data_IF_475601878802
#
_entry.id   IF_475601878802
#
_cell.length_a   1.000
_cell.length_b   1.000
_cell.length_c   1.000
_cell.angle_alpha   90.00
_cell.angle_beta   90.00
_cell.angle_gamma   90.00
#
_symmetry.space_group_name_H-M   'P 1'
#
loop_
_entity.id
_entity.type
_entity.pdbx_description
1 polymer ?
#
# COMPACT_ATOMS: atom_id res chain seq x y z
N UNK A 1 45.69 -4.77 29.84
CA UNK A 1 45.00 -3.48 30.29
C UNK A 1 44.84 -2.52 29.63
N UNK A 2 42.98 -2.49 28.75
CA UNK A 2 42.16 -3.00 29.01
C UNK A 2 41.85 -3.63 27.37
N UNK A 3 40.81 -5.12 27.46
CA UNK A 3 39.85 -4.74 26.27
C UNK A 3 38.52 -4.80 26.40
N UNK A 4 38.46 -4.13 25.85
CA UNK A 4 36.78 -3.20 25.55
C UNK A 4 36.08 -4.93 25.21
N UNK A 5 35.20 -5.13 26.09
CA UNK A 5 33.82 -6.10 26.10
C UNK A 5 33.35 -5.11 24.75
N UNK A 6 33.44 -5.73 24.04
CA UNK A 6 32.00 -5.54 22.79
C UNK A 6 30.31 -6.33 23.24
N UNK A 7 29.77 -5.40 23.51
CA UNK A 7 27.91 -5.96 24.10
C UNK A 7 27.97 -6.32 23.00
N UNK A 8 27.58 -7.71 23.21
CA UNK A 8 27.09 -8.80 21.75
C UNK A 8 25.55 -7.97 21.51
N UNK A 9 25.36 -7.23 20.34
CA UNK A 9 23.86 -7.00 20.42
C UNK A 9 22.67 -8.08 20.86
N UNK A 10 21.48 -7.70 21.16
CA UNK A 10 20.67 -8.92 21.88
C UNK A 10 20.86 -9.60 19.57
N UNK A 11 20.48 -10.84 20.13
CA UNK A 11 20.10 -11.93 18.89
C UNK A 11 19.05 -11.37 18.21
N UNK A 12 19.04 -11.37 16.80
CA UNK A 12 17.07 -11.14 16.12
C UNK A 12 16.58 -11.82 16.75
N UNK A 13 15.33 -11.46 17.07
CA UNK A 13 14.31 -12.52 17.75
C UNK A 13 13.87 -13.95 16.34
N UNK A 14 13.57 -14.48 16.02
CA UNK A 14 13.34 -15.25 14.94
C UNK A 14 12.76 -14.10 14.17
N UNK A 15 12.34 -14.13 12.93
CA UNK A 15 11.80 -13.79 11.73
C UNK A 15 9.99 -13.81 12.17
N UNK A 16 9.31 -12.93 12.02
CA UNK A 16 8.02 -12.96 12.57
C UNK A 16 7.43 -12.92 11.00
N UNK A 17 6.52 -13.48 10.94
CA UNK A 17 5.90 -13.38 9.76
C UNK A 17 5.23 -12.13 9.43
N UNK A 18 5.05 -11.55 7.92
CA UNK A 18 4.50 -10.59 8.02
C UNK A 18 2.68 -10.43 8.16
N UNK A 19 2.61 -9.60 9.16
CA UNK A 19 0.75 -9.58 9.25
C UNK A 19 0.28 -9.14 8.34
N UNK A 20 0.46 -7.97 8.00
CA UNK A 20 -0.37 -6.94 6.60
C UNK A 20 0.36 -6.22 5.61
N UNK A 21 -0.06 -6.72 4.50
CA UNK A 21 0.48 -6.07 3.22
C UNK A 21 -0.64 -4.54 3.05
N UNK A 22 -0.72 -3.74 3.24
CA UNK A 22 -1.66 -2.48 2.76
C UNK A 22 -1.08 -1.80 2.06
N UNK A 23 -2.36 -1.33 0.72
CA UNK A 23 -2.28 -0.64 -0.41
C UNK A 23 -2.91 0.64 0.25
N UNK A 24 -2.20 2.02 0.19
CA UNK A 24 -2.59 3.04 0.17
C UNK A 24 -2.86 3.20 -1.11
N UNK A 25 -4.32 3.07 -2.09
CA UNK A 25 -4.79 3.85 -3.25
C UNK A 25 -4.63 4.98 -3.18
N UNK A 26 -3.49 5.83 -4.67
CA UNK A 26 -3.38 6.73 -4.45
C UNK A 26 -5.06 7.90 -4.75
N UNK A 27 -5.93 7.23 -5.18
CA UNK A 27 -7.18 7.89 -4.86
C UNK A 27 -7.63 8.09 -3.58
N UNK A 28 -7.34 7.19 -2.58
CA UNK A 28 -7.79 7.42 -1.12
C UNK A 28 -6.73 8.69 -0.63
N UNK A 29 -5.21 8.90 -0.82
CA UNK A 29 -5.04 9.84 -0.43
C UNK A 29 -4.29 10.84 -0.90
N UNK A 30 -4.45 11.40 -2.06
CA UNK A 30 -4.97 12.52 -3.12
C UNK A 30 -5.59 13.03 -3.75
N UNK A 31 -5.78 13.90 -4.31
CA UNK A 31 -6.79 14.40 -4.95
C UNK A 31 -6.89 14.37 -6.58
N UNK A 32 -7.55 13.22 -7.15
CA UNK A 32 -7.25 12.97 -8.35
C UNK A 32 -7.54 13.84 -9.38
N UNK A 33 -8.44 14.88 -9.45
CA UNK A 33 -8.35 16.08 -9.98
C UNK A 33 -7.28 17.20 -10.36
N UNK A 34 -6.25 17.49 -8.83
CA UNK A 34 -5.49 18.20 -8.87
C UNK A 34 -3.87 17.79 -8.70
N UNK A 35 -3.26 18.45 -9.92
CA UNK A 35 -2.18 17.88 -10.12
C UNK A 35 -1.05 18.43 -8.23
N UNK A 36 0.02 16.97 -7.88
CA UNK A 36 0.69 17.31 -7.11
C UNK A 36 0.02 17.61 -5.55
N UNK A 37 -1.54 17.48 -5.42
CA UNK A 37 -2.13 17.67 -4.53
C UNK A 37 -2.66 16.22 -3.32
N UNK A 38 -2.29 16.76 -2.27
CA UNK A 38 -2.67 15.47 -0.94
C UNK A 38 -4.44 15.69 -0.15
N UNK A 39 -4.46 14.54 -0.04
CA UNK A 39 -5.87 14.30 0.93
C UNK A 39 -5.10 14.23 2.18
N UNK A 40 -5.21 15.40 2.78
CA UNK A 40 -4.10 15.56 4.09
C UNK A 40 -5.07 14.61 5.39
N UNK A 41 -6.87 14.86 5.21
CA UNK A 41 -7.48 14.28 6.37
C UNK A 41 -7.90 12.51 5.97
N UNK A 42 -7.57 12.33 4.72
CA UNK A 42 -7.46 10.92 4.71
C UNK A 42 -6.24 10.59 4.72
N UNK A 43 -4.74 11.02 4.63
CA UNK A 43 -3.78 10.78 4.54
C UNK A 43 -3.61 10.08 6.20
N UNK A 44 -3.96 11.57 7.43
CA UNK A 44 -3.96 11.26 8.72
C UNK A 44 -4.43 10.24 9.06
N UNK A 45 -5.85 10.48 8.55
CA UNK A 45 -6.65 9.52 8.82
C UNK A 45 -6.43 7.53 8.91
N UNK A 46 -5.92 7.45 7.54
CA UNK A 46 -5.50 6.38 7.14
C UNK A 46 -4.03 5.93 8.03
N UNK A 47 -2.91 7.10 7.98
CA UNK A 47 -1.94 6.75 9.10
C UNK A 47 -1.80 6.53 10.88
N UNK A 48 -3.29 7.13 11.40
CA UNK A 48 -3.75 6.95 12.64
C UNK A 48 -4.29 5.70 12.47
N UNK A 49 -5.39 5.08 11.56
CA UNK A 49 -5.74 3.64 11.46
C UNK A 49 -4.68 2.62 11.61
N UNK A 50 -3.67 2.66 11.12
CA UNK A 50 -2.79 2.26 10.55
C UNK A 50 -1.89 1.83 12.44
N UNK A 51 -1.37 3.00 12.51
CA UNK A 51 -0.87 2.73 14.00
C UNK A 51 -2.11 2.15 15.33
N UNK A 52 -3.35 2.77 15.28
CA UNK A 52 -4.57 1.56 15.71
C UNK A 52 -3.97 0.32 15.51
N UNK A 53 -4.35 -0.19 14.45
CA UNK A 53 -4.09 -1.56 14.27
C UNK A 53 -2.80 -2.51 14.26
N UNK A 54 -1.92 -1.46 14.78
CA UNK A 54 -0.34 -2.07 15.01
C UNK A 54 -0.39 -2.69 16.23
N UNK A 55 -1.10 -1.86 16.65
CA UNK A 55 -1.21 -1.11 18.46
C UNK A 55 -1.82 -2.97 19.17
N UNK A 56 -0.59 -3.59 19.91
CA UNK A 56 -1.35 -4.97 20.78
C UNK A 56 -2.34 -4.26 21.85
N UNK A 57 -3.61 -4.44 21.75
CA UNK A 57 -4.92 -4.42 22.77
C UNK A 57 -5.29 -3.34 23.30
N UNK A 58 -6.94 -3.42 23.57
CA UNK A 58 -7.41 -2.18 24.75
C UNK A 58 -6.86 -2.05 26.01
N UNK A 59 -6.04 -2.29 26.33
CA UNK A 59 -5.23 -1.57 27.66
C UNK A 59 -5.83 -0.02 28.03
N UNK A 60 -5.97 -0.22 29.81
CA UNK A 60 -6.59 0.94 29.97
C UNK A 60 -6.35 2.92 29.59
N UNK A 61 -7.98 3.11 28.88
CA UNK A 61 -7.97 3.98 27.80
C UNK A 61 -7.31 5.37 27.93
N UNK A 62 -6.56 5.40 28.52
CA UNK A 62 -5.41 6.68 28.95
C UNK A 62 -4.62 6.47 26.99
N UNK A 63 -4.64 7.73 26.66
CA UNK A 63 -3.92 7.69 25.21
C UNK A 63 -2.52 7.74 25.52
N UNK A 64 -1.70 6.54 25.52
CA UNK A 64 -0.88 6.64 25.51
C UNK A 64 0.24 7.77 24.55
N UNK A 65 1.05 8.32 25.01
CA UNK A 65 1.68 9.69 24.29
C UNK A 65 1.77 8.99 23.04
N UNK A 66 1.12 9.66 21.92
CA UNK A 66 2.31 8.80 20.65
C UNK A 66 3.35 9.95 20.16
N UNK A 67 4.61 9.03 20.47
CA UNK A 67 6.03 9.85 19.61
C UNK A 67 6.04 9.34 18.72
N UNK A 68 6.35 11.02 18.14
CA UNK A 68 6.29 10.97 16.72
C UNK A 68 8.00 10.79 16.39
N UNK A 69 7.87 10.21 15.13
CA UNK A 69 9.81 9.92 14.85
C UNK A 69 9.97 11.04 13.44
N UNK A 70 8.88 11.56 13.20
CA UNK A 70 9.85 12.62 12.19
C UNK A 70 10.02 13.64 12.25
N UNK A 71 11.10 13.73 13.13
CA UNK A 71 12.51 15.00 13.67
C UNK A 71 12.61 16.02 12.27
N UNK A 72 12.46 15.45 10.92
CA UNK A 72 12.89 16.14 9.97
C UNK A 72 12.34 17.64 10.08
N UNK A 73 12.89 19.00 9.57
CA UNK A 73 12.59 19.86 9.03
C UNK A 73 12.19 20.33 7.96
N UNK A 74 11.03 21.04 7.65
CA UNK A 74 10.77 21.64 6.65
C UNK A 74 10.51 23.27 6.45
N UNK A 75 10.15 24.30 5.25
CA UNK A 75 9.70 25.51 5.87
C UNK A 75 9.03 25.75 6.06
N UNK A 76 7.88 26.33 6.62
CA UNK A 76 6.87 26.11 7.35
C UNK A 76 6.12 25.41 8.39
N UNK A 77 7.27 24.83 8.88
CA UNK A 77 6.63 23.85 10.02
C UNK A 77 6.62 24.69 11.04
N UNK A 78 5.41 25.08 11.70
CA UNK A 78 5.21 25.87 13.08
C UNK A 78 6.31 25.92 13.86
N UNK A 79 7.23 24.83 14.33
CA UNK A 79 8.37 25.00 15.45
C UNK A 79 8.85 23.97 15.15
N UNK A 80 10.70 24.09 15.74
CA UNK A 80 11.51 23.33 15.41
C UNK A 80 11.26 21.99 16.36
N UNK A 81 11.13 20.65 15.80
CA UNK A 81 10.92 19.48 16.15
C UNK A 81 11.65 18.75 17.11
N UNK A 82 10.75 18.89 18.18
CA UNK A 82 10.99 18.49 19.57
C UNK A 82 10.84 16.43 19.73
N UNK A 83 12.23 16.34 19.90
CA UNK A 83 13.00 15.06 20.08
C UNK A 83 12.94 15.05 21.44
N UNK A 84 11.95 14.02 22.04
CA UNK A 84 11.85 13.65 23.24
C UNK A 84 13.03 12.06 23.24
N UNK A 85 14.29 12.36 23.20
CA UNK A 85 15.38 11.28 22.77
C UNK A 85 15.64 10.23 24.09
N UNK A 86 15.21 10.97 26.08
CA UNK A 86 15.41 10.45 27.07
C UNK A 86 13.99 9.73 26.84
N UNK A 87 13.33 10.07 27.09
CA UNK A 87 12.17 9.17 26.71
C UNK A 87 11.98 8.13 25.90
N UNK A 88 13.05 8.20 24.84
CA UNK A 88 12.61 7.30 23.99
C UNK A 88 13.79 6.18 23.79
N UNK A 89 14.66 6.38 24.26
CA UNK A 89 16.16 6.00 25.14
C UNK A 89 15.79 5.06 26.24
N UNK A 90 14.89 5.42 26.74
CA UNK A 90 13.98 4.82 28.15
C UNK A 90 12.84 3.41 27.77
N UNK A 91 11.98 3.32 26.48
CA UNK A 91 11.17 2.77 25.87
C UNK A 91 11.92 1.31 25.91
N UNK A 92 10.77 0.39 26.23
CA UNK A 92 11.63 -1.23 26.22
C UNK A 92 10.83 -1.60 24.96
N UNK A 93 10.35 -1.14 24.01
CA UNK A 93 9.80 -1.20 22.74
C UNK A 93 8.62 -0.22 22.23
N UNK A 94 8.39 -0.48 21.04
CA UNK A 94 7.19 0.70 20.63
C UNK A 94 6.14 0.67 20.89
N UNK A 95 5.51 -0.49 21.08
CA UNK A 95 4.33 -0.98 21.59
C UNK A 95 3.51 -1.23 20.52
N UNK A 96 4.03 -1.89 19.47
CA UNK A 96 3.42 -2.53 17.96
C UNK A 96 4.09 -3.13 17.29
N UNK A 97 3.68 -4.23 16.79
CA UNK A 97 3.58 -4.83 15.75
C UNK A 97 4.00 -4.20 14.18
N UNK A 98 5.51 -4.03 14.11
CA UNK A 98 5.71 -3.24 12.96
C UNK A 98 5.87 -4.23 11.67
N UNK A 99 5.07 -5.71 11.73
CA UNK A 99 5.10 -6.60 10.98
C UNK A 99 4.17 -6.15 9.94
N UNK A 100 4.09 -4.77 9.22
CA UNK A 100 3.56 -4.60 7.80
C UNK A 100 4.14 -3.94 6.98
N UNK A 101 3.63 -4.07 5.87
CA UNK A 101 4.07 -3.59 4.26
C UNK A 101 3.31 -2.59 4.11
N UNK A 102 3.73 -1.11 3.81
CA UNK A 102 2.60 0.19 3.07
C UNK A 102 3.59 0.44 1.47
N UNK A 103 2.14 -0.05 0.65
CA UNK A 103 2.71 0.57 -0.51
C UNK A 103 1.66 1.21 -1.30
N UNK A 104 1.95 2.49 -1.41
CA UNK A 104 0.77 3.46 -2.23
C UNK A 104 0.95 3.42 -3.93
N UNK A 105 -0.51 3.85 -4.01
CA UNK A 105 -0.46 4.41 -6.02
C UNK A 105 0.72 5.72 -6.05
N UNK A 106 0.28 5.69 -7.27
CA UNK A 106 1.27 6.89 -7.93
C UNK A 106 -0.04 8.23 -7.49
N UNK A 107 -1.04 8.01 -7.52
CA UNK A 107 -1.73 9.30 -7.32
C UNK A 107 -1.97 10.45 -8.19
N UNK A 108 -1.97 11.55 -7.27
CA UNK A 108 -1.75 12.76 -8.55
C UNK A 108 -0.22 13.14 -8.35
N UNK A 109 0.68 12.46 -8.52
CA UNK A 109 1.91 12.82 -8.40
C UNK A 109 2.72 11.34 -9.24
N UNK A 110 1.59 10.63 -10.38
CA UNK A 110 2.80 10.34 -11.29
C UNK A 110 2.07 10.05 -12.54
N UNK A 111 0.65 9.83 -12.07
CA UNK A 111 -0.56 10.11 -13.27
C UNK A 111 -0.29 11.07 -14.43
N UNK A 112 -0.32 12.26 -14.23
CA UNK A 112 -0.31 13.21 -15.07
C UNK A 112 1.13 12.93 -16.10
N UNK A 113 2.03 13.01 -15.41
CA UNK A 113 3.48 13.05 -15.60
C UNK A 113 3.13 12.08 -16.65
N UNK A 114 3.47 10.46 -16.15
CA UNK A 114 3.38 9.63 -17.45
C UNK A 114 2.36 9.50 -18.41
N UNK A 115 1.07 9.67 -18.25
CA UNK A 115 0.00 9.64 -19.01
C UNK A 115 0.73 11.07 -20.29
N UNK A 116 0.88 11.98 -19.69
CA UNK A 116 1.48 13.09 -21.27
C UNK A 116 2.62 12.88 -21.85
N UNK A 117 3.86 12.48 -20.96
CA UNK A 117 4.43 12.41 -21.62
C UNK A 117 5.14 10.55 -22.17
N UNK A 118 4.24 9.44 -22.00
CA UNK A 118 4.25 8.28 -22.51
C UNK A 118 5.16 7.40 -22.24
N UNK A 119 5.32 7.52 -21.06
CA UNK A 119 6.32 6.67 -20.10
C UNK A 119 6.12 5.04 -19.69
N UNK A 120 4.49 4.93 -19.66
CA UNK A 120 3.79 4.11 -19.91
C UNK A 120 4.10 2.87 -20.89
N UNK A 121 4.50 3.69 -21.84
CA UNK A 121 5.18 3.37 -23.65
C UNK A 121 6.42 2.69 -23.64
N UNK A 122 7.07 3.51 -23.20
CA UNK A 122 8.88 3.46 -23.21
C UNK A 122 9.16 3.91 -24.45
N UNK A 123 10.50 3.93 -24.53
CA UNK A 123 11.35 4.57 -25.73
C UNK A 123 11.86 5.88 -24.95
N UNK A 124 13.00 5.59 -24.25
CA UNK A 124 13.99 6.56 -24.03
C UNK A 124 14.79 7.28 -24.63
N UNK A 125 14.57 6.92 -25.88
CA UNK A 125 15.52 7.44 -27.09
C UNK A 125 14.44 9.06 -27.40
N UNK A 126 13.62 8.93 -27.22
CA UNK A 126 12.43 10.31 -26.90
C UNK A 126 12.87 10.85 -25.57
N UNK A 127 12.98 12.24 -26.03
CA UNK A 127 13.15 13.62 -25.15
C UNK A 127 12.26 13.65 -24.29
N UNK A 128 11.21 13.42 -25.00
CA UNK A 128 9.44 13.88 -23.95
C UNK A 128 9.57 12.66 -23.00
N UNK A 129 10.12 11.27 -23.47
CA UNK A 129 9.78 10.32 -22.47
C UNK A 129 10.72 9.88 -21.74
N UNK A 130 12.08 10.71 -21.81
CA UNK A 130 13.28 10.62 -20.88
C UNK A 130 12.71 11.54 -19.86
N UNK A 131 12.14 13.18 -20.04
CA UNK A 131 11.92 14.08 -19.42
C UNK A 131 10.79 13.80 -18.34
N UNK A 132 9.20 12.94 -19.12
CA UNK A 132 8.43 12.20 -18.65
C UNK A 132 8.41 11.43 -17.43
N UNK A 133 9.82 10.40 -17.58
CA UNK A 133 10.35 9.05 -16.71
C UNK A 133 10.91 10.17 -15.39
N UNK A 134 12.25 11.19 -16.12
CA UNK A 134 12.09 11.68 -14.43
C UNK A 134 11.32 12.56 -13.56
N UNK A 135 10.62 13.35 -14.56
CA UNK A 135 9.36 14.63 -13.99
C UNK A 135 8.28 13.28 -12.57
N UNK A 136 7.93 12.21 -13.57
CA UNK A 136 7.40 10.98 -12.68
C UNK A 136 7.71 10.56 -11.54
N UNK A 137 9.23 10.40 -11.61
CA UNK A 137 10.02 9.13 -10.60
C UNK A 137 10.32 10.75 -9.50
N UNK A 138 10.69 12.40 -9.77
CA UNK A 138 10.61 13.25 -8.68
C UNK A 138 9.28 13.50 -8.01
N UNK A 139 7.96 13.19 -8.74
CA UNK A 139 6.96 13.62 -8.06
C UNK A 139 6.33 12.26 -7.46
N UNK A 140 6.64 10.90 -8.16
CA UNK A 140 6.08 9.97 -7.07
C UNK A 140 6.63 9.92 -5.55
N UNK A 141 8.55 9.78 -5.74
CA UNK A 141 9.28 9.71 -4.69
C UNK A 141 8.69 11.00 -3.80
N UNK A 142 8.17 11.93 -4.24
CA UNK A 142 7.80 12.90 -3.36
C UNK A 142 6.79 12.82 -2.04
N UNK A 143 6.10 12.06 -3.01
CA UNK A 143 4.63 11.32 -2.68
C UNK A 143 5.05 10.40 -1.58
N UNK A 144 5.86 9.55 -1.79
CA UNK A 144 6.40 8.65 -1.02
C UNK A 144 6.91 9.10 0.54
N UNK A 145 7.83 10.51 0.19
CA UNK A 145 8.39 11.03 1.41
C UNK A 145 7.15 11.60 2.63
N UNK A 146 5.92 12.38 1.72
CA UNK A 146 4.66 12.77 2.51
C UNK A 146 4.17 11.45 2.98
N UNK A 147 4.38 10.68 2.87
CA UNK A 147 3.49 9.21 3.08
C UNK A 147 4.26 9.18 5.02
N UNK A 148 5.55 8.68 4.26
CA UNK A 148 6.80 8.22 5.13
C UNK A 148 6.50 9.36 6.50
N UNK A 149 6.38 10.33 6.23
CA UNK A 149 6.48 11.88 7.10
C UNK A 149 5.13 11.40 8.37
N UNK A 150 3.81 11.41 7.16
CA UNK A 150 2.87 11.10 7.98
C UNK A 150 2.58 9.92 9.10
N UNK A 151 3.20 8.43 8.37
CA UNK A 151 3.71 7.56 9.04
C UNK A 151 4.61 7.69 10.60
N UNK A 152 5.48 8.39 10.36
CA UNK A 152 6.58 8.71 11.23
C UNK A 152 5.94 9.66 12.37
N UNK A 153 5.23 10.44 12.00
CA UNK A 153 4.28 11.23 12.86
C UNK A 153 3.80 10.63 13.80
N UNK A 154 2.91 9.51 13.35
CA UNK A 154 2.21 8.33 14.01
C UNK A 154 3.01 7.44 14.94
N UNK A 155 4.03 7.74 14.66
CA UNK A 155 4.95 6.98 15.91
C UNK A 155 5.16 5.73 15.12
N UNK A 156 4.70 5.62 13.40
CA UNK A 156 5.06 4.36 13.00
C UNK A 156 6.89 4.55 12.75
N UNK A 157 7.66 3.35 12.78
CA UNK A 157 8.89 3.26 12.37
C UNK A 157 9.18 3.07 10.53
N UNK A 158 8.68 4.33 9.97
CA UNK A 158 8.23 4.09 8.85
C UNK A 158 9.53 4.30 7.31
N UNK A 159 9.99 3.79 6.59
CA UNK A 159 11.06 3.87 5.75
C UNK A 159 10.48 3.90 4.37
N UNK A 160 10.98 4.58 3.73
CA UNK A 160 10.55 4.79 2.19
C UNK A 160 12.13 3.68 1.43
N UNK A 161 11.02 2.99 0.66
CA UNK A 161 11.89 2.68 -0.48
C UNK A 161 11.50 2.76 -2.15
N UNK A 162 12.27 2.95 -2.85
CA UNK A 162 11.86 2.98 -4.50
C UNK A 162 12.30 1.48 -5.07
N UNK A 163 11.25 1.15 -5.44
CA UNK A 163 11.53 -0.28 -6.47
C UNK A 163 12.63 -0.03 -7.52
N UNK A 164 12.64 1.07 -7.90
CA UNK A 164 13.83 1.73 -9.40
C UNK A 164 15.20 1.22 -8.66
N UNK A 165 15.07 2.27 -7.09
CA UNK A 165 16.27 2.55 -6.40
C UNK A 165 16.98 1.05 -5.98
N UNK A 166 15.91 -0.02 -5.33
CA UNK A 166 16.16 -1.21 -5.58
C UNK A 166 16.53 -2.13 -6.47
N UNK A 167 16.47 -1.61 -7.76
CA UNK A 167 16.60 -2.82 -8.98
C UNK A 167 15.83 -3.82 -9.20
N UNK A 168 14.38 -3.14 -9.03
CA UNK A 168 13.32 -3.41 -9.39
C UNK A 168 13.42 -3.02 -11.16
N UNK A 169 12.86 -4.22 -11.66
CA UNK A 169 12.84 -4.44 -13.83
C UNK A 169 11.36 -4.59 -14.44
N UNK A 170 11.41 -4.28 -15.44
CA UNK A 170 10.17 -5.44 -15.96
C UNK A 170 10.67 -5.46 -17.54
N UNK A 171 10.17 -6.34 -17.93
CA UNK A 171 10.25 -7.11 -19.38
C UNK A 171 9.23 -7.25 -19.90
N UNK A 172 8.57 -6.46 -21.13
CA UNK A 172 7.43 -6.11 -21.67
C UNK A 172 6.19 -5.66 -20.21
N UNK A 173 6.52 -5.17 -19.63
CA UNK A 173 5.71 -4.54 -18.76
C UNK A 173 5.40 -5.64 -17.56
N UNK A 174 5.95 -6.87 -18.09
CA UNK A 174 5.77 -7.89 -16.81
C UNK A 174 6.91 -7.28 -15.74
N UNK A 175 7.01 -8.19 -14.21
CA UNK A 175 7.64 -7.84 -13.76
C UNK A 175 8.89 -8.69 -13.77
N UNK A 176 9.94 -8.39 -14.34
CA UNK A 176 11.32 -9.30 -14.45
C UNK A 176 12.24 -9.59 -13.23
N UNK A 177 12.63 -8.27 -12.60
CA UNK A 177 13.34 -8.34 -11.71
C UNK A 177 13.26 -8.02 -10.61
N UNK A 178 13.28 -8.53 -9.25
CA UNK A 178 12.55 -7.47 -8.07
C UNK A 178 13.71 -8.35 -6.84
N UNK A 179 14.58 -7.80 -6.31
CA UNK A 179 15.23 -7.97 -5.35
C UNK A 179 14.24 -7.40 -3.57
N UNK A 180 14.12 -8.08 -2.77
CA UNK A 180 13.38 -7.74 -1.88
C UNK A 180 13.89 -7.69 -0.27
N UNK A 181 15.63 -8.55 -0.44
CA UNK A 181 16.13 -8.51 0.70
C UNK A 181 16.78 -7.25 1.46
N UNK A 182 16.56 -5.82 1.11
CA UNK A 182 16.78 -4.52 1.72
C UNK A 182 15.22 -4.58 2.34
N UNK A 183 14.25 -4.67 1.70
CA UNK A 183 12.90 -5.13 2.35
C UNK A 183 12.80 -6.01 3.62
N UNK A 184 13.72 -7.57 3.12
CA UNK A 184 13.26 -8.44 4.88
C UNK A 184 14.29 -7.83 5.71
N UNK A 185 15.23 -7.35 5.66
CA UNK A 185 16.40 -6.69 6.40
C UNK A 185 15.49 -5.00 7.09
N UNK A 186 15.01 -4.24 6.80
CA UNK A 186 14.25 -3.66 7.25
C UNK A 186 13.24 -3.93 8.14
N UNK A 187 12.31 -5.28 8.02
CA UNK A 187 11.31 -5.54 8.72
C UNK A 187 12.06 -6.45 10.14
N UNK A 188 13.32 -7.02 9.57
CA UNK A 188 13.91 -7.82 10.82
C UNK A 188 14.58 -6.73 11.68
N UNK A 189 14.55 -5.27 11.33
CA UNK A 189 15.37 -3.87 12.39
C UNK A 189 13.88 -3.33 12.64
N UNK A 190 12.43 -4.07 12.68
CA UNK A 190 11.73 -3.75 13.60
C UNK A 190 10.94 -2.40 12.22
N UNK A 191 11.33 -1.74 11.52
CA UNK A 191 11.10 -0.80 10.10
C UNK A 191 9.83 -1.43 9.62
N UNK A 192 8.85 -0.52 9.23
CA UNK A 192 7.80 -0.79 8.31
C UNK A 192 8.27 -0.27 7.07
N UNK A 193 8.53 -1.08 6.11
CA UNK A 193 9.01 -0.54 4.34
C UNK A 193 7.94 0.31 4.22
N UNK A 194 8.26 0.95 3.60
CA UNK A 194 6.92 2.16 2.23
C UNK A 194 7.42 1.84 1.24
N UNK A 195 6.52 1.09 0.02
CA UNK A 195 7.10 0.74 -1.32
C UNK A 195 5.83 1.66 -1.90
N UNK A 196 6.13 2.14 -3.25
CA UNK A 196 5.34 2.82 -4.49
C UNK A 196 5.10 2.31 -5.22
N UNK A 197 4.11 2.76 -6.34
CA UNK A 197 4.19 2.58 -7.87
C UNK A 197 5.22 3.41 -8.25
N UNK A 198 6.21 2.72 -9.63
CA UNK A 198 6.97 3.27 -9.45
C UNK A 198 7.31 3.61 -11.14
N UNK A 199 8.29 4.70 -11.84
CA UNK A 199 8.62 4.35 -13.46
C UNK A 199 9.94 3.16 -12.76
N UNK A 200 10.06 2.34 -13.78
CA UNK A 200 11.39 1.45 -13.51
C UNK A 200 11.63 1.04 -15.45
N UNK A 201 12.63 0.68 -15.06
CA UNK A 201 13.33 0.24 -16.44
C UNK A 201 12.90 -1.01 -16.93
N UNK A 202 12.50 -1.12 -18.24
CA UNK A 202 12.33 -2.50 -19.43
C UNK A 202 13.35 -2.88 -19.81
N UNK A 203 13.26 -4.30 -20.06
CA UNK A 203 14.34 -4.74 -20.77
C UNK A 203 14.09 -4.42 -22.49
N UNK A 204 12.65 -4.39 -22.68
CA UNK A 204 12.41 -4.38 -24.18
C UNK A 204 11.82 -3.22 -24.85
N UNK A 205 11.00 -2.36 -23.62
CA UNK A 205 10.56 -1.06 -23.96
C UNK A 205 11.61 0.00 -23.35
N UNK A 206 12.84 -0.40 -22.14
CA UNK A 206 13.57 0.44 -21.80
C UNK A 206 12.96 1.10 -20.60
N UNK A 207 11.65 1.43 -20.71
CA UNK A 207 11.18 2.03 -19.42
C UNK A 207 9.25 1.55 -19.46
N UNK A 208 8.75 1.62 -18.21
CA UNK A 208 8.04 1.67 -17.75
C UNK A 208 6.99 1.81 -16.82
N UNK A 209 5.83 1.79 -16.52
CA UNK A 209 5.24 1.75 -15.12
C UNK A 209 4.97 0.67 -14.06
N UNK A 210 5.70 0.21 -12.70
CA UNK A 210 5.27 -0.74 -12.19
C UNK A 210 4.39 -0.08 -11.30
N UNK A 211 3.19 -0.96 -11.41
CA UNK A 211 2.04 -0.78 -10.61
C UNK A 211 2.31 -1.12 -8.86
N UNK A 212 1.85 -0.42 -8.14
CA UNK A 212 1.78 -0.86 -6.64
C UNK A 212 1.14 -2.17 -6.38
N UNK A 213 0.04 -2.26 -7.03
CA UNK A 213 -1.23 -3.49 -7.37
C UNK A 213 0.24 -4.84 -7.41
N UNK A 214 0.77 -4.94 -8.80
CA UNK A 214 2.00 -5.55 -8.65
C UNK A 214 3.05 -5.81 -7.78
N UNK A 215 3.22 -4.85 -7.16
CA UNK A 215 4.50 -5.02 -6.47
C UNK A 215 3.67 -5.94 -4.85
N UNK A 216 2.93 -5.45 -4.88
CA UNK A 216 1.61 -6.29 -3.83
C UNK A 216 1.37 -7.72 -3.96
N UNK A 217 1.30 -7.63 -5.24
CA UNK A 217 1.03 -9.25 -5.41
C UNK A 217 2.57 -10.22 -5.88
N UNK A 218 3.46 -9.61 -5.81
CA UNK A 218 4.79 -10.13 -5.98
C UNK A 218 5.19 -9.84 -4.25
N UNK A 219 5.18 -9.19 -3.52
CA UNK A 219 5.72 -9.10 -2.28
C UNK A 219 4.49 -10.49 -1.04
N UNK A 220 3.26 -10.63 -1.21
CA UNK A 220 2.63 -11.33 -0.91
C UNK A 220 2.68 -13.14 -1.24
N UNK A 221 3.41 -13.36 -2.60
CA UNK A 221 3.96 -14.48 -3.28
C UNK A 221 5.20 -14.75 -2.45
N UNK A 222 6.14 -13.74 -1.93
CA UNK A 222 7.42 -14.13 -1.49
C UNK A 222 7.73 -14.16 0.58
N UNK A 223 6.17 -13.67 0.79
CA UNK A 223 6.64 -13.21 2.36
C UNK A 223 5.43 -13.65 2.98
N UNK A 224 3.94 -14.26 2.18
CA UNK A 224 2.93 -14.49 2.82
C UNK A 224 2.16 -14.26 3.78
N UNK A 225 1.97 -12.62 3.57
CA UNK A 225 1.25 -12.25 4.90
C UNK A 225 0.04 -12.68 5.15
N UNK A 226 -0.46 -12.93 6.48
CA UNK A 226 -1.78 -13.03 6.93
C UNK A 226 -2.53 -12.78 6.36
N UNK A 227 -2.79 -10.97 5.56
CA UNK A 227 -3.88 -10.69 4.58
C UNK A 227 -3.50 -9.43 4.04
N UNK A 228 -4.31 -9.38 2.89
CA UNK A 228 -3.59 -7.86 2.37
C UNK A 228 -4.96 -7.02 2.26
N UNK A 229 -4.19 -5.65 2.70
CA UNK A 229 -5.47 -4.54 2.23
C UNK A 229 -5.65 -3.44 1.35
N UNK A 230 -6.43 -3.32 0.66
CA UNK A 230 -6.24 -2.33 -0.41
C UNK A 230 -7.87 -0.94 0.26
N UNK A 231 -6.95 -0.06 0.19
CA UNK A 231 -7.59 0.94 1.05
C UNK A 231 -7.51 1.98 -0.28
N UNK A 232 -9.03 2.22 -0.75
CA UNK A 232 -8.94 3.12 -1.63
C UNK A 232 -10.32 4.23 -1.46
N UNK A 233 -11.02 4.91 -2.19
CA UNK A 233 -12.00 6.13 -2.58
C UNK A 233 -13.27 5.52 -2.34
N UNK A 234 -13.72 4.27 -2.50
CA UNK A 234 -14.88 3.87 -2.47
C UNK A 234 -15.24 2.38 -1.38
N UNK A 235 -15.99 1.72 -0.88
CA UNK A 235 -16.44 1.29 0.14
C UNK A 235 -16.04 -0.60 -0.31
N UNK A 236 -15.55 -0.63 -1.57
CA UNK A 236 -15.18 -1.92 -1.87
C UNK A 236 -15.20 -1.67 -4.03
N UNK A 237 -15.51 -3.36 -4.41
CA UNK A 237 -15.33 -3.30 -6.13
C UNK A 237 -17.28 -3.58 -6.86
N UNK A 238 -17.77 -2.39 -7.03
CA UNK A 238 -19.17 -2.33 -6.93
C UNK A 238 -19.09 -3.17 -9.12
N UNK A 239 -20.62 -3.58 -9.28
CA UNK A 239 -20.71 -4.44 -10.35
C UNK A 239 -20.82 -2.98 -11.81
N UNK A 240 -20.65 -2.09 -11.23
CA UNK A 240 -20.60 -0.78 -12.45
C UNK A 240 -20.07 0.48 -11.66
N UNK A 241 -19.69 1.85 -12.19
CA UNK A 241 -19.33 2.97 -11.65
C UNK A 241 -19.94 3.34 -9.92
N UNK A 242 -19.13 3.45 -9.05
CA UNK A 242 -20.26 3.54 -7.65
C UNK A 242 -20.67 4.87 -7.59
N UNK A 243 -20.49 5.93 -8.69
CA UNK A 243 -21.24 7.05 -9.06
C UNK A 243 -22.73 6.52 -9.96
N UNK A 244 -22.81 5.30 -10.18
CA UNK A 244 -24.71 5.23 -10.66
C UNK A 244 -24.86 4.62 -9.61
N UNK A 245 -26.58 5.34 -9.15
CA UNK A 245 -27.23 5.14 -8.03
C UNK A 245 -27.40 3.29 -7.86
N UNK A 246 -27.83 3.02 -8.89
CA UNK A 246 -27.94 1.37 -8.93
C UNK A 246 -26.69 0.50 -8.86
N UNK A 247 -25.22 1.19 -8.57
CA UNK A 247 -24.18 0.33 -8.39
C UNK A 247 -24.41 -0.72 -6.90
N UNK A 248 -24.18 -1.51 -7.12
CA UNK A 248 -24.07 -2.52 -5.99
C UNK A 248 -22.71 -2.88 -5.71
N UNK A 249 -22.57 -2.68 -4.44
CA UNK A 249 -21.51 -3.66 -3.88
C UNK A 249 -21.30 -5.07 -3.84
N UNK A 250 -19.88 -5.42 -4.21
CA UNK A 250 -19.68 -6.82 -4.69
C UNK A 250 -19.17 -7.31 -3.17
N UNK A 251 -19.75 -8.22 -2.17
CA UNK A 251 -18.82 -7.90 -0.87
C UNK A 251 -18.54 -9.16 -0.77
N UNK A 252 -18.27 -10.26 -1.77
CA UNK A 252 -17.64 -11.54 -1.66
C UNK A 252 -17.16 -11.79 -3.09
N UNK A 253 -16.05 -12.49 -3.25
CA UNK A 253 -15.62 -12.67 -4.53
C UNK A 253 -14.80 -14.05 -3.81
N UNK A 254 -14.73 -15.23 -4.34
CA UNK A 254 -14.26 -16.36 -4.69
C UNK A 254 -13.63 -16.48 -5.73
N UNK A 255 -12.46 -17.30 -6.31
CA UNK A 255 -11.41 -17.51 -6.73
C UNK A 255 -10.58 -18.80 -6.58
N UNK A 256 -11.54 -19.95 -8.07
CA UNK A 256 -10.68 -20.78 -8.51
C UNK A 256 -9.06 -21.29 -8.22
N UNK A 257 -9.05 -22.57 -8.52
CA UNK A 257 -7.84 -22.81 -8.51
C UNK A 257 -7.36 -22.90 -10.17
N UNK A 258 -7.62 -22.22 -10.85
CA UNK A 258 -7.67 -21.42 -12.28
C UNK A 258 -7.80 -20.29 -12.44
N UNK A 259 -7.52 -19.54 -11.30
CA UNK A 259 -8.21 -17.98 -11.06
C UNK A 259 -8.81 -17.73 -11.94
N UNK A 260 -10.03 -18.57 -12.50
CA UNK A 260 -11.34 -17.37 -12.48
C UNK A 260 -11.91 -17.03 -11.39
N UNK A 261 -12.54 -15.81 -10.88
CA UNK A 261 -12.72 -15.68 -9.68
C UNK A 261 -14.53 -16.04 -10.05
N UNK A 262 -15.20 -15.59 -8.93
CA UNK A 262 -16.46 -15.54 -8.97
C UNK A 262 -17.27 -14.47 -8.06
N UNK A 263 -18.97 -14.22 -8.20
CA UNK A 263 -19.12 -13.26 -7.24
C UNK A 263 -19.87 -14.46 -6.23
N UNK A 264 -19.84 -14.07 -4.96
CA UNK A 264 -20.62 -14.90 -3.91
C UNK A 264 -21.41 -14.10 -3.21
N UNK A 265 -21.22 -13.07 -3.13
CA UNK A 265 -22.30 -12.11 -2.61
C UNK A 265 -22.34 -10.60 -3.16
N UNK A 266 -23.50 -10.22 -4.20
CA UNK A 266 -24.54 -10.82 -3.64
C UNK A 266 -25.13 -12.08 -4.15
N UNK A 267 -26.36 -12.77 -4.12
CA UNK A 267 -26.78 -13.74 -4.47
C UNK A 267 -27.13 -13.58 -5.78
N UNK A 268 -28.13 -12.28 -6.37
CA UNK A 268 -28.39 -12.46 -7.65
C UNK A 268 -27.17 -12.00 -8.96
N UNK A 269 -26.01 -11.88 -8.17
CA UNK A 269 -24.86 -11.83 -9.33
C UNK A 269 -23.99 -13.22 -9.61
N UNK A 270 -24.33 -14.23 -8.97
CA UNK A 270 -24.11 -15.17 -8.39
C UNK A 270 -23.58 -15.56 -10.39
N UNK A 271 -21.64 -16.04 -10.35
CA UNK A 271 -21.60 -16.78 -11.13
C UNK A 271 -21.35 -15.82 -12.27
N UNK A 272 -21.94 -14.38 -12.50
CA UNK A 272 -21.76 -13.49 -13.87
C UNK A 272 -20.67 -13.09 -13.72
N UNK A 273 -19.64 -13.10 -13.92
CA UNK A 273 -18.35 -11.96 -14.45
C UNK A 273 -18.92 -10.96 -15.45
N UNK A 274 -19.39 -11.57 -16.37
CA UNK A 274 -19.50 -10.70 -17.53
C UNK A 274 -20.48 -9.73 -17.36
N UNK A 275 -20.72 -9.22 -16.33
CA UNK A 275 -22.03 -8.19 -15.92
C UNK A 275 -21.11 -7.16 -15.52
N UNK A 276 -19.75 -7.41 -15.04
CA UNK A 276 -19.18 -5.96 -14.18
C UNK A 276 -18.88 -5.06 -15.47
N UNK A 277 -18.78 -3.94 -15.06
CA UNK A 277 -18.58 -2.82 -16.04
C UNK A 277 -17.53 -2.31 -15.38
N UNK A 278 -16.31 -2.80 -15.30
CA UNK A 278 -15.17 -2.32 -14.79
C UNK A 278 -14.82 -0.90 -15.32
N UNK A 279 -14.60 -0.06 -14.49
CA UNK A 279 -14.01 1.95 -15.09
C UNK A 279 -12.92 2.06 -14.88
N UNK A 280 -12.07 2.56 -16.22
CA UNK A 280 -10.88 2.82 -16.04
C UNK A 280 -11.18 4.64 -16.08
N UNK A 281 -10.40 5.07 -14.75
CA UNK A 281 -10.43 6.56 -14.99
C UNK A 281 -9.60 7.13 -16.14
N UNK A 282 -9.93 8.51 -16.57
CA UNK A 282 -9.18 9.31 -17.46
C UNK A 282 -7.64 9.74 -17.45
N UNK A 283 -7.03 9.47 -16.46
CA UNK A 283 -5.59 9.42 -16.20
C UNK A 283 -5.05 8.34 -15.67
N UNK A 284 -5.74 7.24 -15.26
CA UNK A 284 -4.93 6.03 -14.83
C UNK A 284 -4.39 4.95 -16.13
N UNK A 285 -3.28 4.78 -15.73
CA UNK A 285 -2.61 4.19 -16.60
C UNK A 285 -2.08 2.63 -16.20
N UNK A 286 -2.81 2.35 -15.24
CA UNK A 286 -2.67 0.77 -14.78
C UNK A 286 -3.70 -0.02 -15.24
N UNK A 287 -5.08 0.42 -15.55
CA UNK A 287 -5.82 -0.70 -15.99
C UNK A 287 -6.80 -0.82 -14.81
N UNK A 288 -7.47 0.44 -13.93
CA UNK A 288 -8.23 0.44 -13.16
C UNK A 288 -8.87 -0.60 -12.41
N UNK A 289 -9.77 -0.53 -12.17
CA UNK A 289 -10.42 -2.22 -10.88
C UNK A 289 -10.25 -3.26 -11.18
N UNK A 290 -10.32 -3.30 -12.78
CA UNK A 290 -9.90 -5.07 -13.06
C UNK A 290 -8.78 -5.73 -13.11
N UNK A 291 -7.41 -4.94 -13.04
CA UNK A 291 -6.41 -4.70 -12.72
C UNK A 291 -6.32 -5.39 -11.46
N UNK A 292 -6.42 -4.29 -10.39
CA UNK A 292 -6.62 -4.86 -8.88
C UNK A 292 -7.49 -5.87 -8.59
N UNK A 293 -8.41 -6.22 -9.23
CA UNK A 293 -9.03 -7.87 -9.01
C UNK A 293 -8.50 -9.01 -9.47
N UNK A 294 -7.84 -8.69 -10.43
CA UNK A 294 -6.91 -9.91 -11.46
C UNK A 294 -5.32 -9.73 -10.25
N UNK A 295 -5.32 -8.94 -9.89
CA UNK A 295 -3.69 -8.57 -8.96
C UNK A 295 -3.79 -9.48 -7.61
N UNK A 296 -5.21 -9.25 -7.32
CA UNK A 296 -6.04 -9.60 -5.81
C UNK A 296 -6.54 -11.05 -5.91
N UNK A 297 -7.06 -11.31 -7.46
CA UNK A 297 -7.09 -12.58 -7.62
C UNK A 297 -5.88 -13.89 -7.27
N UNK A 298 -4.93 -13.41 -8.35
CA UNK A 298 -3.57 -13.52 -7.57
C UNK A 298 -2.72 -14.05 -6.62
N UNK A 299 -3.08 -13.55 -5.51
CA UNK A 299 -3.21 -13.07 -4.00
C UNK A 299 -4.73 -14.10 -3.36
N UNK A 300 -5.27 -14.20 -3.76
CA UNK A 300 -6.48 -15.06 -2.59
C UNK A 300 -5.95 -16.53 -3.07
N UNK A 301 -5.62 -16.67 -4.28
CA UNK A 301 -5.01 -17.88 -4.94
C UNK A 301 -4.13 -18.77 -4.02
N UNK A 302 -3.25 -18.25 -3.38
CA UNK A 302 -2.45 -18.31 -2.41
C UNK A 302 -2.95 -18.86 -0.93
N UNK A 303 -4.04 -19.14 -0.89
CA UNK A 303 -4.70 -18.81 0.90
C UNK A 303 -4.80 -18.05 1.15
N UNK A 304 -4.59 -16.14 0.80
CA UNK A 304 -4.42 -15.22 1.72
C UNK A 304 -5.54 -14.12 0.90
N UNK A 305 -6.03 -13.88 2.06
CA UNK A 305 -7.59 -13.10 2.07
C UNK A 305 -7.07 -11.55 1.73
N UNK A 306 -7.72 -11.09 0.78
CA UNK A 306 -7.34 -9.80 0.33
C UNK A 306 -8.90 -8.81 0.92
N UNK A 307 -8.75 -8.00 1.09
CA UNK A 307 -9.82 -6.78 1.73
C UNK A 307 -9.62 -5.41 0.83
N UNK A 308 -11.11 -5.35 0.19
CA UNK A 308 -10.87 -3.68 -0.35
C UNK A 308 -12.07 -2.96 0.12
N UNK A 309 -11.31 -1.60 0.54
CA UNK A 309 -12.15 -0.73 1.79
C UNK A 309 -12.13 0.56 1.52
N UNK A 310 -12.72 1.34 1.58
CA UNK A 310 -12.50 2.92 1.77
C UNK A 310 -11.79 3.45 2.63
N UNK A 311 -10.87 4.16 2.59
CA UNK A 311 -9.99 4.54 3.88
C UNK A 311 -10.59 5.41 4.50
N UNK A 312 -10.16 5.42 6.39
CA UNK A 312 -10.62 6.48 7.02
C UNK A 312 -12.09 6.57 7.32
N UNK A 313 -13.00 5.30 7.01
CA UNK A 313 -13.71 4.38 7.67
C UNK A 313 -13.56 3.33 9.06
N UNK A 314 -14.73 2.91 9.41
CA UNK A 314 -14.96 2.11 10.43
C UNK A 314 -14.34 0.28 10.02
N UNK A 315 -14.74 0.02 8.73
CA UNK A 315 -14.27 -0.83 7.69
C UNK A 315 -12.95 -0.86 7.24
N UNK A 316 -12.17 -0.10 7.15
CA UNK A 316 -10.79 -0.07 6.80
C UNK A 316 -9.74 -0.54 8.46
N UNK A 317 -10.82 0.35 9.57
CA UNK A 317 -10.08 -0.36 10.14
C UNK A 317 -10.19 -1.94 10.97
N UNK A 318 -11.44 -2.41 10.75
CA UNK A 318 -11.68 -3.54 10.62
C UNK A 318 -10.67 -4.45 9.73
N UNK A 319 -10.61 -4.37 8.47
CA UNK A 319 -9.43 -4.83 7.45
C UNK A 319 -8.28 -4.58 7.75
N UNK A 320 -8.08 -3.29 8.78
CA UNK A 320 -6.54 -3.15 8.56
C UNK A 320 -6.19 -4.58 9.90
N UNK A 321 -7.00 -3.99 10.86
CA UNK A 321 -7.07 -5.80 11.80
C UNK A 321 -6.59 -7.42 11.73
N UNK A 322 -7.38 -7.27 10.59
CA UNK A 322 -8.05 -8.45 9.93
C UNK A 322 -8.92 -9.09 10.38
N UNK A 323 -10.21 -8.59 11.14
CA UNK A 323 -11.56 -9.03 11.57
C UNK A 323 -12.76 -8.70 10.97
N UNK A 324 -12.18 -9.46 10.01
CA UNK A 324 -13.24 -9.10 8.35
C UNK A 324 -14.19 -10.17 8.40
N UNK A 325 -15.31 -10.32 8.73
CA UNK A 325 -16.30 -11.46 8.18
C UNK A 325 -17.62 -10.84 7.29
N UNK A 326 -18.14 -11.56 6.43
CA UNK A 326 -19.18 -10.80 5.46
C UNK A 326 -20.29 -11.54 5.64
N UNK A 327 -20.32 -12.02 6.98
CA UNK A 327 -21.90 -13.10 7.46
C UNK A 327 -22.24 -11.52 8.60
N UNK A 328 -21.52 -10.93 8.52
CA UNK A 328 -22.08 -9.15 9.21
C UNK A 328 -22.41 -8.22 8.38
N UNK A 329 -23.76 -7.66 8.36
CA UNK A 329 -24.44 -6.84 7.47
C UNK A 329 -24.01 -5.73 7.77
N UNK A 330 -23.25 -4.91 8.38
CA UNK A 330 -22.85 -3.95 8.97
C UNK A 330 -21.44 -3.66 7.95
N UNK A 331 -20.75 -4.75 7.54
CA UNK A 331 -19.57 -4.77 6.97
C UNK A 331 -19.83 -4.12 5.56
N UNK A 332 -18.83 -3.11 5.05
CA UNK A 332 -18.67 -2.44 3.76
C UNK A 332 -17.60 -2.38 3.40
N UNK A 333 -17.13 -3.40 2.10
CA UNK A 333 -16.05 -3.97 2.19
C UNK A 333 -16.33 -5.04 0.89
N UNK A 334 -15.04 -5.39 -0.07
CA UNK A 334 -15.15 -6.76 -0.69
C UNK A 334 -14.33 -7.44 0.04
N UNK A 335 -14.46 -8.58 0.34
CA UNK A 335 -13.03 -9.83 0.31
C UNK A 335 -13.64 -10.63 -0.51
N UNK A 336 -11.86 -10.73 -1.37
CA UNK A 336 -11.73 -11.28 -2.16
C UNK A 336 -10.77 -12.83 -1.68
N UNK A 337 -11.35 -13.93 -1.84
CA UNK A 337 -10.24 -15.40 -1.14
C UNK A 337 -10.56 -16.65 -2.15
N UNK A 338 -9.64 -17.40 -2.26
CA UNK A 338 -10.44 -18.87 -2.35
C UNK A 338 -11.23 -19.19 -2.19
N UNK A 339 -11.75 -20.25 -3.03
CA UNK A 339 -12.50 -21.05 -3.60
C UNK A 339 -12.15 -21.93 -1.90
N UNK A 340 -13.06 -22.84 -1.35
CA UNK A 340 -12.34 -24.17 -0.61
C UNK A 340 -13.19 -25.26 -1.37
#
# INVERSE_FOLDING_TARGET
MAEEAAQEQPSPTAPRPVRCIVKLGGAAITNKGELESINEDNLRSACAQLRQAMSESDGDGSPEKVLGMDWSKRQGDPADPAVDAELIAGMAGLGIDTNFIVVHGAGSFGHFQASRSGVHKGGLCSTLVKAGFVATRISVTSLNQEIVRALAREGIPSVGMSPFACGWSTKQRKLASANASQIIQSLHAGFVPVLHGDAVLDEFLDCTILSGDVIIRHLAQLLSPKYVVFLTDVHGVYDRPPTDPNAVLLREIEVDDNGSWSIVKPALLQGNNKGVEISVAAHDTTGGMETKILEAAVIARLGIDVYITKAGTEHSMRALKGDVSTDSEDWLGTIIRSSK
#
